data_IF_952663549804
#
_entry.id   IF_952663549804
#
_cell.length_a   1.000
_cell.length_b   1.000
_cell.length_c   1.000
_cell.angle_alpha   90.00
_cell.angle_beta   90.00
_cell.angle_gamma   90.00
#
_symmetry.space_group_name_H-M   'P 1'
#
loop_
_entity.id
_entity.type
_entity.pdbx_description
1 polymer ?
#
# COMPACT_ATOMS: atom_id res chain seq x y z
N UNK A 1 -6.19 21.36 -27.22
CA UNK A 1 -4.66 20.38 -27.13
C UNK A 1 -4.97 20.04 -25.67
N UNK A 2 -4.58 19.10 -24.55
CA UNK A 2 -4.59 18.82 -23.54
C UNK A 2 -3.46 18.21 -23.65
N UNK A 3 -2.70 19.39 -23.28
CA UNK A 3 -0.95 18.55 -23.24
C UNK A 3 -0.97 17.12 -21.87
N UNK A 4 -0.72 15.95 -23.11
CA UNK A 4 -0.93 14.59 -21.70
C UNK A 4 0.78 15.21 -21.07
N UNK A 5 -0.21 15.17 -19.57
CA UNK A 5 0.96 14.96 -18.43
C UNK A 5 2.13 13.79 -18.35
N UNK A 6 1.99 12.88 -19.39
CA UNK A 6 2.82 11.82 -19.55
C UNK A 6 3.49 11.73 -20.65
N UNK A 7 4.57 11.47 -21.06
CA UNK A 7 5.19 10.92 -22.29
C UNK A 7 4.18 10.29 -22.92
N UNK A 8 4.18 10.68 -24.36
CA UNK A 8 2.91 9.77 -25.82
C UNK A 8 3.50 8.60 -25.46
N UNK A 9 4.49 8.27 -25.62
CA UNK A 9 4.76 6.93 -25.59
C UNK A 9 4.75 6.07 -24.36
N UNK A 10 4.27 6.46 -23.12
CA UNK A 10 4.06 5.44 -21.93
C UNK A 10 2.41 5.08 -22.03
N UNK A 11 1.83 6.15 -22.62
CA UNK A 11 -0.04 6.22 -23.00
C UNK A 11 0.04 5.16 -22.96
N UNK A 12 0.13 4.28 -24.57
CA UNK A 12 -0.36 2.76 -24.63
C UNK A 12 -0.10 1.79 -23.70
N UNK A 13 1.33 1.54 -23.27
CA UNK A 13 1.83 0.82 -22.12
C UNK A 13 1.29 0.85 -21.20
N UNK A 14 0.50 1.98 -20.17
CA UNK A 14 -0.42 2.26 -19.38
C UNK A 14 -2.07 1.57 -19.21
N UNK A 15 -1.97 2.42 -20.38
CA UNK A 15 -3.71 1.77 -21.05
C UNK A 15 -3.58 -0.05 -21.25
N UNK A 16 -2.76 -0.68 -22.10
CA UNK A 16 -1.99 -1.69 -21.95
C UNK A 16 -2.22 -2.89 -20.56
N UNK A 17 -1.63 -2.42 -19.44
CA UNK A 17 -1.19 -2.99 -18.03
C UNK A 17 -2.91 -2.65 -17.17
N UNK A 18 -3.70 -1.64 -17.49
CA UNK A 18 -4.94 -1.38 -17.18
C UNK A 18 -5.65 -2.19 -17.29
N UNK A 19 -6.10 -2.22 -18.64
CA UNK A 19 -6.77 -3.73 -19.30
C UNK A 19 -6.65 -4.81 -18.43
N UNK A 20 -5.45 -5.41 -18.25
CA UNK A 20 -4.68 -7.17 -18.10
C UNK A 20 -5.54 -6.46 -16.29
N UNK A 21 -5.50 -5.68 -15.77
CA UNK A 21 -5.71 -5.38 -14.00
C UNK A 21 -7.53 -5.66 -14.35
N UNK A 22 -7.94 -5.09 -14.91
CA UNK A 22 -9.80 -4.88 -14.66
C UNK A 22 -10.07 -6.28 -15.40
N UNK A 23 -9.24 -7.25 -16.48
CA UNK A 23 -9.45 -8.15 -17.43
C UNK A 23 -9.95 -9.23 -16.38
N UNK A 24 -8.73 -9.99 -15.48
CA UNK A 24 -9.28 -10.55 -14.45
C UNK A 24 -10.45 -10.27 -13.00
N UNK A 25 -11.60 -11.48 -13.62
CA UNK A 25 -12.54 -11.26 -12.15
C UNK A 25 -11.70 -11.18 -10.90
N UNK A 26 -10.78 -12.07 -10.77
CA UNK A 26 -10.39 -11.70 -9.09
C UNK A 26 -9.80 -10.46 -8.98
N UNK A 27 -8.69 -9.92 -9.94
CA UNK A 27 -8.69 -8.59 -9.50
C UNK A 27 -9.67 -7.61 -9.41
N UNK A 28 -10.69 -7.56 -10.13
CA UNK A 28 -11.75 -6.84 -9.72
C UNK A 28 -12.36 -7.04 -8.33
N UNK A 29 -12.82 -8.50 -7.93
CA UNK A 29 -12.89 -8.42 -6.58
C UNK A 29 -12.50 -8.33 -5.22
N UNK A 30 -10.92 -8.50 -5.59
CA UNK A 30 -9.49 -8.03 -5.06
C UNK A 30 -9.97 -6.34 -4.57
N UNK A 31 -10.49 -4.94 -6.02
CA UNK A 31 -10.17 -3.98 -5.72
C UNK A 31 -11.52 -3.24 -5.09
N UNK A 32 -12.50 -4.40 -4.95
CA UNK A 32 -13.39 -3.47 -3.97
C UNK A 32 -13.62 -4.43 -2.59
N UNK A 33 -13.11 -5.24 -2.11
CA UNK A 33 -12.82 -5.70 -0.98
C UNK A 33 -12.21 -4.86 0.30
N UNK A 34 -11.57 -3.94 0.51
CA UNK A 34 -11.04 -2.79 1.38
C UNK A 34 -12.26 -2.05 1.31
N UNK A 35 -12.82 -1.66 0.16
CA UNK A 35 -14.18 -0.27 0.46
C UNK A 35 -15.50 -1.12 0.64
N UNK A 36 -15.18 -2.46 0.83
CA UNK A 36 -16.62 -3.09 1.70
C UNK A 36 -16.40 -3.19 3.08
N UNK A 37 -15.00 -3.71 3.45
CA UNK A 37 -14.59 -4.00 4.64
C UNK A 37 -14.79 -2.68 5.39
N UNK A 38 -13.96 -1.59 5.23
CA UNK A 38 -13.72 0.19 5.30
C UNK A 38 -15.75 0.60 6.03
N UNK A 39 -16.13 0.38 5.10
CA UNK A 39 -17.65 0.53 5.37
C UNK A 39 -18.18 0.23 6.20
N UNK A 40 -18.08 -1.43 6.44
CA UNK A 40 -18.62 -2.06 7.53
C UNK A 40 -18.34 -2.19 8.49
N UNK A 41 -16.75 -2.01 8.81
CA UNK A 41 -15.90 -2.24 10.02
C UNK A 41 -16.41 -0.32 10.57
N UNK A 42 -16.16 0.71 9.33
CA UNK A 42 -16.12 1.98 10.33
C UNK A 42 -17.67 2.21 10.51
N UNK A 43 -18.57 1.62 10.04
CA UNK A 43 -19.87 1.44 10.62
C UNK A 43 -20.18 1.43 11.59
N UNK A 44 -19.56 -0.07 12.44
CA UNK A 44 -19.67 -0.66 13.78
C UNK A 44 -19.00 -0.15 14.17
N UNK A 45 -17.53 0.39 14.12
CA UNK A 45 -17.08 1.07 15.57
C UNK A 45 -17.36 2.51 15.27
N UNK A 46 -18.02 3.03 14.76
CA UNK A 46 -18.72 4.40 15.13
C UNK A 46 -20.24 4.55 15.55
N UNK A 47 -20.85 3.48 15.60
CA UNK A 47 -21.90 3.37 16.18
C UNK A 47 -21.70 2.34 18.07
N UNK A 48 -20.64 1.53 17.66
CA UNK A 48 -20.00 1.19 19.30
C UNK A 48 -18.96 2.17 20.13
N UNK A 49 -18.06 2.64 18.96
CA UNK A 49 -17.78 4.16 19.60
C UNK A 49 -18.32 5.17 20.87
N UNK A 50 -17.73 5.04 21.65
CA UNK A 50 -17.75 6.56 23.07
C UNK A 50 -17.53 7.73 22.44
N UNK A 51 -18.32 8.52 23.31
CA UNK A 51 -17.49 10.09 22.89
C UNK A 51 -16.22 10.45 22.84
N UNK A 52 -15.84 10.95 22.37
CA UNK A 52 -14.04 11.36 22.24
C UNK A 52 -13.69 11.44 23.43
N UNK A 53 -12.67 10.47 23.67
CA UNK A 53 -11.46 10.75 25.10
C UNK A 53 -10.11 11.28 24.53
N UNK A 54 -9.88 12.00 25.15
CA UNK A 54 -8.14 12.59 24.56
C UNK A 54 -7.23 12.18 25.27
N UNK A 55 -7.48 10.93 25.56
CA UNK A 55 -6.26 9.66 25.87
C UNK A 55 -6.70 8.50 25.41
N UNK A 56 -7.66 8.46 24.44
CA UNK A 56 -7.83 7.28 23.81
C UNK A 56 -7.23 7.47 22.14
N UNK A 57 -6.89 6.13 22.07
CA UNK A 57 -6.27 5.96 20.84
C UNK A 57 -7.11 5.32 19.78
N UNK A 58 -7.19 5.54 18.75
CA UNK A 58 -6.32 6.58 17.81
C UNK A 58 -6.47 8.25 18.08
N UNK A 59 -5.29 9.02 17.41
CA UNK A 59 -5.60 10.45 17.98
C UNK A 59 -7.21 10.92 17.59
N UNK A 60 -7.31 10.61 16.26
CA UNK A 60 -8.68 10.53 15.79
C UNK A 60 -9.61 10.25 16.61
N UNK A 61 -9.91 9.11 17.17
CA UNK A 61 -11.20 8.75 17.98
C UNK A 61 -10.96 7.26 17.63
N UNK A 62 -11.90 6.78 18.55
CA UNK A 62 -12.10 5.48 18.48
C UNK A 62 -12.49 5.26 17.69
N UNK A 63 -13.75 5.90 16.83
CA UNK A 63 -14.44 5.33 15.65
C UNK A 63 -14.16 5.11 14.47
N UNK A 64 -12.37 5.81 14.18
CA UNK A 64 -11.95 5.20 13.08
C UNK A 64 -10.88 4.11 13.06
N UNK A 65 -11.32 3.47 13.84
CA UNK A 65 -10.87 2.50 13.86
C UNK A 65 -11.20 1.53 12.49
N UNK A 66 -12.36 1.35 12.32
CA UNK A 66 -12.55 0.99 10.94
C UNK A 66 -12.28 1.47 9.82
N UNK A 67 -11.77 2.87 10.18
CA UNK A 67 -11.13 3.29 8.60
C UNK A 67 -9.52 2.48 8.55
N UNK A 68 -8.93 2.59 9.89
CA UNK A 68 -7.74 1.91 9.54
C UNK A 68 -7.35 0.37 9.19
N UNK A 69 -8.74 -0.26 9.59
CA UNK A 69 -8.45 -1.64 9.14
C UNK A 69 -8.79 -1.38 7.89
N UNK A 70 -9.58 -0.49 6.94
CA UNK A 70 -10.07 -0.42 5.98
C UNK A 70 -8.39 -0.30 5.10
N UNK A 71 -7.65 0.61 5.55
CA UNK A 71 -6.74 1.23 4.66
C UNK A 71 -5.49 0.10 5.12
N UNK A 72 -5.87 -0.89 6.12
CA UNK A 72 -4.88 -1.83 6.02
C UNK A 72 -4.97 -3.25 4.81
N UNK A 73 -6.48 -3.32 4.24
CA UNK A 73 -6.68 -3.66 3.46
C UNK A 73 -6.61 -3.21 2.29
N UNK A 74 -6.57 -2.44 2.55
CA UNK A 74 -6.24 -1.44 0.85
C UNK A 74 -4.62 -1.88 0.73
N UNK A 75 -3.60 -1.43 1.77
CA UNK A 75 -1.85 -1.92 1.56
C UNK A 75 -2.05 -3.76 1.25
N UNK A 76 -2.78 -4.14 2.45
CA UNK A 76 -1.87 -5.81 1.55
C UNK A 76 -3.05 -5.92 0.13
N UNK A 77 -4.28 -5.56 -0.39
CA UNK A 77 -4.39 -5.63 -1.70
C UNK A 77 -4.39 -4.82 -2.94
N UNK A 78 -3.19 -3.84 -2.20
CA UNK A 78 -2.18 -3.05 -3.04
C UNK A 78 -1.12 -3.91 -3.73
N UNK A 79 0.06 -4.41 -2.45
CA UNK A 79 0.98 -5.38 -2.52
C UNK A 79 0.83 -6.39 -3.43
N UNK A 80 -0.61 -7.28 -3.48
CA UNK A 80 -0.97 -8.36 -3.75
C UNK A 80 -1.00 -8.05 -5.41
N UNK A 81 -1.57 -7.26 -5.67
CA UNK A 81 -2.01 -6.01 -7.21
C UNK A 81 -0.73 -6.27 -7.85
N UNK A 82 0.21 -5.72 -7.58
CA UNK A 82 1.79 -5.80 -7.61
C UNK A 82 2.25 -6.93 -8.11
N UNK A 83 2.26 -7.75 -6.84
CA UNK A 83 2.56 -9.12 -6.90
C UNK A 83 2.07 -10.21 -8.21
N UNK A 84 0.67 -10.10 -7.80
CA UNK A 84 -0.24 -10.75 -9.68
C UNK A 84 0.25 -10.19 -10.69
N UNK A 85 0.32 -9.03 -10.70
CA UNK A 85 0.47 -7.89 -12.30
C UNK A 85 2.30 -8.54 -12.74
N UNK A 86 2.85 -9.22 -12.20
CA UNK A 86 4.68 -9.24 -12.51
C UNK A 86 4.58 -10.39 -12.47
N UNK A 87 4.55 -11.59 -10.94
CA UNK A 87 5.13 -12.72 -10.88
C UNK A 87 3.99 -13.43 -11.21
N UNK A 88 2.43 -13.49 -11.87
CA UNK A 88 1.65 -13.85 -12.55
C UNK A 88 1.90 -14.01 -13.72
N UNK A 89 2.51 -13.31 -14.55
CA UNK A 89 2.94 -13.03 -15.94
C UNK A 89 3.84 -13.97 -16.13
N UNK A 90 5.31 -14.20 -14.97
CA UNK A 90 5.98 -15.24 -15.47
C UNK A 90 5.19 -16.91 -15.24
N UNK A 91 4.25 -16.79 -14.20
CA UNK A 91 3.68 -18.59 -14.06
C UNK A 91 2.90 -18.37 -15.15
N UNK A 92 2.41 -17.45 -16.10
CA UNK A 92 1.16 -17.74 -17.23
C UNK A 92 2.22 -17.75 -18.15
N UNK A 93 3.77 -17.97 -18.34
CA UNK A 93 4.67 -17.71 -19.64
C UNK A 93 4.32 -16.43 -20.82
N UNK A 94 3.85 -15.24 -20.04
CA UNK A 94 3.46 -14.24 -20.71
C UNK A 94 4.22 -12.94 -20.58
N UNK A 95 5.25 -13.00 -19.74
CA UNK A 95 6.27 -12.20 -19.83
C UNK A 95 6.98 -12.23 -21.31
N UNK A 96 7.46 -13.48 -21.55
CA UNK A 96 8.63 -12.94 -22.70
C UNK A 96 7.68 -12.68 -23.70
N UNK A 97 6.55 -12.70 -23.90
CA UNK A 97 5.53 -12.45 -25.15
C UNK A 97 5.73 -10.42 -24.72
N UNK A 98 4.94 -10.56 -23.64
CA UNK A 98 5.07 -8.47 -23.27
C UNK A 98 6.37 -7.98 -23.70
N UNK A 99 7.47 -9.07 -23.50
CA UNK A 99 8.57 -8.33 -23.84
C UNK A 99 8.91 -8.12 -25.34
N UNK A 100 8.53 -8.94 -26.12
CA UNK A 100 8.44 -9.11 -27.48
C UNK A 100 8.14 -8.22 -28.38
N UNK A 101 6.27 -7.95 -27.89
CA UNK A 101 5.84 -6.70 -28.27
C UNK A 101 6.13 -5.17 -27.77
N UNK A 102 6.91 -5.26 -26.68
CA UNK A 102 7.29 -4.30 -25.83
C UNK A 102 8.58 -3.60 -25.42
N UNK A 103 9.73 -3.75 -26.41
CA UNK A 103 10.87 -4.45 -26.10
C UNK A 103 11.97 -2.86 -25.42
N UNK A 104 11.16 -2.01 -25.53
CA UNK A 104 11.98 -1.12 -24.10
C UNK A 104 11.05 -1.45 -22.47
N UNK A 105 12.38 -2.08 -22.18
CA UNK A 105 11.76 -2.92 -20.64
C UNK A 105 11.68 -1.83 -19.52
N UNK A 106 12.47 -0.46 -19.18
CA UNK A 106 12.57 0.56 -19.07
C UNK A 106 11.07 1.13 -19.36
N UNK A 107 10.29 1.24 -20.22
CA UNK A 107 9.30 2.00 -20.62
C UNK A 107 8.07 0.59 -19.75
N UNK A 108 8.56 -0.63 -20.17
CA UNK A 108 7.62 -1.48 -19.36
C UNK A 108 6.91 -1.43 -18.18
N UNK A 109 8.22 -1.67 -17.69
CA UNK A 109 8.42 -1.54 -16.29
C UNK A 109 7.97 0.05 -15.35
N UNK A 110 8.51 0.91 -16.22
CA UNK A 110 7.44 2.26 -15.72
C UNK A 110 6.03 1.89 -15.72
N UNK A 111 5.45 1.83 -16.75
CA UNK A 111 4.25 1.52 -17.34
C UNK A 111 3.48 0.75 -16.16
N UNK A 112 3.88 -0.20 -15.95
CA UNK A 112 3.55 -1.20 -14.84
C UNK A 112 3.61 -0.40 -13.55
N UNK A 113 4.48 0.10 -13.01
CA UNK A 113 4.54 1.17 -11.72
C UNK A 113 3.60 1.54 -11.74
N UNK A 114 3.44 2.62 -12.70
CA UNK A 114 2.33 3.82 -12.99
C UNK A 114 1.13 3.31 -12.94
N UNK A 115 0.82 2.30 -13.40
CA UNK A 115 -0.96 1.77 -13.36
C UNK A 115 -1.07 1.18 -12.13
N UNK A 116 -0.02 0.61 -11.35
CA UNK A 116 -0.43 -0.40 -10.28
C UNK A 116 -0.55 0.69 -8.84
N UNK A 117 0.62 1.61 -8.54
CA UNK A 117 0.20 2.84 -8.38
C UNK A 117 -0.85 4.11 -8.23
N UNK A 118 -1.61 4.13 -9.49
CA UNK A 118 -2.82 4.52 -9.99
C UNK A 118 -3.82 3.65 -9.08
N UNK A 119 -4.23 2.33 -9.67
CA UNK A 119 -4.89 1.70 -9.16
C UNK A 119 -4.97 1.59 -7.70
N UNK A 120 -4.20 1.63 -7.03
CA UNK A 120 -3.96 1.66 -5.47
C UNK A 120 -4.30 2.53 -4.81
N UNK A 121 -3.86 3.65 -5.57
CA UNK A 121 -4.01 4.74 -5.43
C UNK A 121 -6.12 4.97 -5.45
N UNK A 122 -6.31 4.54 -6.35
CA UNK A 122 -8.16 4.84 -6.71
C UNK A 122 -8.46 3.82 -5.64
N UNK A 123 -7.97 2.80 -5.10
CA UNK A 123 -8.62 1.82 -4.19
C UNK A 123 -8.33 2.37 -2.87
N UNK A 124 -7.52 3.08 -2.59
CA UNK A 124 -7.12 3.91 -1.14
C UNK A 124 -8.25 4.97 -1.00
N UNK A 125 -8.34 5.11 -2.22
CA UNK A 125 -9.21 7.13 -2.39
C UNK A 125 -10.83 6.40 -1.97
N UNK A 126 -11.11 5.32 -2.65
CA UNK A 126 -12.41 4.94 -2.29
C UNK A 126 -12.59 4.60 -1.07
N UNK A 127 -11.55 3.55 -0.46
CA UNK A 127 -11.46 3.13 1.31
C UNK A 127 -11.79 4.18 1.95
N UNK A 128 -11.51 5.43 1.38
CA UNK A 128 -11.19 7.02 2.48
C UNK A 128 -12.54 6.93 2.42
N UNK A 129 -13.11 7.57 1.16
CA UNK A 129 -14.63 7.80 0.84
C UNK A 129 -15.27 7.06 1.58
N UNK A 130 -15.28 5.64 1.68
CA UNK A 130 -16.84 4.65 2.29
C UNK A 130 -16.43 4.77 3.58
N UNK A 131 -14.99 5.32 4.53
CA UNK A 131 -15.38 5.28 5.68
C UNK A 131 -16.02 6.97 5.99
N UNK A 132 -15.23 7.55 5.40
CA UNK A 132 -15.44 8.81 5.79
C UNK A 132 -17.32 9.21 6.04
N UNK A 133 -17.58 8.55 4.68
CA UNK A 133 -19.06 8.43 4.59
C UNK A 133 -19.77 7.79 5.69
N UNK A 134 -19.26 6.81 6.05
CA UNK A 134 -19.64 5.72 7.48
C UNK A 134 -19.59 6.53 8.78
N UNK A 135 -18.46 7.21 8.89
CA UNK A 135 -17.78 8.08 10.10
C UNK A 135 -18.94 9.24 10.54
N UNK A 136 -19.71 9.82 8.84
CA UNK A 136 -20.11 11.16 9.06
C UNK A 136 -22.04 10.31 9.22
N UNK A 137 -22.06 9.40 9.22
CA UNK A 137 -23.43 8.78 9.15
C UNK A 137 -23.66 8.12 10.61
N UNK A 138 -22.42 7.18 11.27
CA UNK A 138 -22.51 6.55 12.84
C UNK A 138 -21.91 7.41 13.39
N UNK A 139 -20.76 8.24 13.40
CA UNK A 139 -20.08 8.36 14.46
C UNK A 139 -20.17 10.32 14.27
N UNK A 140 -21.18 10.77 14.25
CA UNK A 140 -21.10 12.21 14.85
C UNK A 140 -20.92 12.64 15.91
N UNK A 141 -19.61 13.27 16.29
CA UNK A 141 -19.10 14.28 17.12
C UNK A 141 -18.58 13.10 18.10
N UNK A 142 -17.99 12.08 17.36
CA UNK A 142 -17.35 10.77 18.13
C UNK A 142 -15.93 10.85 17.31
N UNK A 143 -15.78 11.50 16.15
CA UNK A 143 -14.44 11.58 15.87
C UNK A 143 -13.52 13.22 15.75
N UNK A 144 -12.55 13.37 15.80
CA UNK A 144 -12.28 14.71 15.57
C UNK A 144 -11.58 14.81 13.36
N UNK A 145 -12.82 15.57 13.31
CA UNK A 145 -12.37 16.54 11.72
C UNK A 145 -11.64 17.31 11.75
N UNK A 146 -9.77 16.89 11.83
CA UNK A 146 -9.08 17.82 11.73
C UNK A 146 -7.79 17.58 11.04
N UNK A 147 -6.83 18.47 11.55
CA UNK A 147 -5.43 17.96 10.55
C UNK A 147 -5.10 16.78 10.84
N UNK A 148 -4.96 16.13 11.43
CA UNK A 148 -4.84 14.96 11.96
C UNK A 148 -5.61 13.38 11.11
N UNK A 149 -6.34 13.93 10.86
CA UNK A 149 -7.36 13.06 9.35
C UNK A 149 -6.80 12.97 8.75
N UNK A 150 -6.68 14.61 8.16
CA UNK A 150 -5.94 14.61 6.71
C UNK A 150 -4.79 14.14 6.25
N UNK A 151 -3.82 14.27 7.20
CA UNK A 151 -2.53 13.41 7.49
C UNK A 151 -3.01 11.83 7.33
N UNK A 152 -3.70 11.46 8.12
CA UNK A 152 -4.41 9.53 8.04
C UNK A 152 -4.51 9.64 6.63
N UNK A 153 -5.67 10.25 5.86
CA UNK A 153 -5.87 10.14 4.37
C UNK A 153 -4.95 10.03 3.30
N UNK A 154 -3.90 11.28 3.82
CA UNK A 154 -2.92 11.89 2.78
C UNK A 154 -1.86 10.58 2.67
N UNK A 155 -1.46 10.23 3.60
CA UNK A 155 -0.43 9.11 3.98
C UNK A 155 -0.98 7.71 3.44
N UNK A 156 -2.52 7.62 3.73
CA UNK A 156 -2.90 6.56 3.68
C UNK A 156 -3.09 6.53 2.26
N UNK A 157 -2.95 6.96 1.14
CA UNK A 157 -3.09 6.98 -0.50
C UNK A 157 -1.57 7.37 -0.85
N UNK A 158 -0.73 7.60 -0.08
CA UNK A 158 0.70 7.22 -0.69
C UNK A 158 1.42 5.74 -0.16
N UNK A 159 0.83 5.07 1.19
CA UNK A 159 1.79 4.04 1.30
C UNK A 159 0.63 2.80 0.62
N UNK A 160 -0.21 3.38 0.24
CA UNK A 160 -0.94 2.19 -1.06
C UNK A 160 -0.46 2.10 -1.97
N UNK A 161 0.00 3.41 -2.12
CA UNK A 161 0.54 3.21 -4.04
C UNK A 161 2.37 2.62 -4.05
N UNK A 162 3.23 2.68 -2.78
CA UNK A 162 4.09 2.43 -1.83
C UNK A 162 4.07 0.95 -2.09
N UNK A 163 2.90 0.45 -1.40
CA UNK A 163 2.66 -1.37 -0.93
C UNK A 163 2.75 -1.86 -2.46
N UNK A 164 1.83 -1.31 -3.38
CA UNK A 164 2.00 -1.75 -4.92
C UNK A 164 3.01 -1.62 -5.83
N UNK A 165 3.65 -0.86 -5.62
CA UNK A 165 5.21 -0.79 -6.27
C UNK A 165 5.86 -2.12 -5.48
N UNK A 166 6.07 -2.24 -4.03
CA UNK A 166 7.14 -2.96 -3.36
C UNK A 166 6.97 -4.44 -3.86
N UNK A 167 4.98 -4.85 -3.90
CA UNK A 167 4.89 -5.67 -4.66
C UNK A 167 5.51 -5.96 -5.73
N UNK A 168 5.20 -5.18 -6.62
CA UNK A 168 5.66 -5.12 -8.30
C UNK A 168 6.86 -5.39 -8.11
N UNK A 169 8.15 -5.10 -7.76
CA UNK A 169 9.54 -5.19 -7.33
C UNK A 169 9.63 -6.95 -6.82
N UNK A 170 8.93 -6.91 -5.69
CA UNK A 170 8.84 -8.31 -5.20
C UNK A 170 8.46 -8.93 -6.58
N UNK A 171 7.28 -9.00 -6.77
CA UNK A 171 7.37 -10.17 -7.70
C UNK A 171 8.08 -10.36 -9.14
N UNK A 172 9.02 -9.20 -9.26
CA UNK A 172 9.44 -9.58 -10.26
C UNK A 172 10.73 -10.30 -10.00
N UNK A 173 11.63 -9.98 -8.86
CA UNK A 173 12.35 -10.58 -8.19
C UNK A 173 12.12 -11.87 -8.00
N UNK A 174 11.18 -12.17 -7.52
CA UNK A 174 10.90 -13.65 -7.02
C UNK A 174 10.51 -14.75 -8.24
N UNK A 175 9.83 -13.81 -9.44
CA UNK A 175 9.04 -14.87 -10.27
C UNK A 175 8.04 -15.48 -10.40
N UNK A 176 7.90 -16.04 -9.34
CA UNK A 176 6.36 -16.40 -8.65
C UNK A 176 5.76 -15.50 -7.75
N UNK A 177 4.21 -15.71 -8.25
CA UNK A 177 3.45 -15.10 -7.17
C UNK A 177 3.45 -15.84 -5.04
N UNK A 178 3.59 -17.41 -5.24
CA UNK A 178 3.55 -17.76 -4.22
C UNK A 178 5.20 -17.56 -3.05
N UNK A 179 6.18 -17.38 -3.86
CA UNK A 179 7.22 -17.05 -3.07
C UNK A 179 7.77 -15.61 -2.83
N UNK A 180 6.68 -14.54 -3.93
CA UNK A 180 6.75 -13.17 -3.61
C UNK A 180 5.32 -13.04 -2.20
N UNK A 181 4.42 -13.70 -2.25
CA UNK A 181 3.22 -13.46 -1.34
C UNK A 181 3.75 -14.46 0.31
N UNK A 182 4.65 -15.45 0.23
CA UNK A 182 5.91 -15.40 1.38
C UNK A 182 6.67 -15.07 2.02
N UNK A 183 7.23 -13.92 1.08
CA UNK A 183 8.21 -13.50 1.30
C UNK A 183 7.98 -12.40 2.35
N UNK A 184 6.61 -11.43 1.46
CA UNK A 184 6.06 -9.96 2.27
C UNK A 184 5.29 -10.54 3.74
N UNK A 185 4.59 -11.69 3.77
CA UNK A 185 4.06 -12.28 4.93
C UNK A 185 4.72 -12.57 5.61
N UNK A 186 5.93 -13.64 5.62
CA UNK A 186 7.10 -13.91 5.95
C UNK A 186 7.81 -12.81 6.86
N UNK A 187 8.08 -11.34 6.14
CA UNK A 187 8.78 -10.44 6.62
C UNK A 187 7.70 -9.75 7.21
N UNK A 188 6.49 -9.50 7.21
CA UNK A 188 5.65 -8.31 7.72
C UNK A 188 4.80 -8.68 9.24
N UNK A 189 4.72 -10.08 9.09
CA UNK A 189 3.96 -11.29 10.63
C UNK A 189 5.22 -12.03 11.40
N UNK A 190 6.38 -12.21 10.51
CA UNK A 190 7.70 -12.84 11.61
C UNK A 190 8.57 -12.06 11.85
N UNK A 191 9.37 -11.99 10.80
CA UNK A 191 10.59 -10.65 10.51
C UNK A 191 10.67 -9.83 11.31
N UNK A 192 10.12 -9.02 10.84
CA UNK A 192 9.83 -7.46 11.32
C UNK A 192 9.16 -7.46 12.88
N UNK A 193 8.19 -8.45 13.63
CA UNK A 193 7.92 -8.26 14.87
C UNK A 193 8.72 -8.96 15.50
N UNK A 194 10.13 -10.09 15.16
CA UNK A 194 10.88 -10.06 15.54
C UNK A 194 12.26 -9.54 15.62
N UNK A 195 12.56 -8.24 14.96
CA UNK A 195 13.40 -7.93 14.85
C UNK A 195 12.99 -6.63 15.98
N UNK A 196 11.75 -6.04 15.85
CA UNK A 196 11.21 -5.36 16.81
C UNK A 196 11.59 -5.78 18.20
N UNK A 197 11.45 -7.15 18.79
CA UNK A 197 11.31 -7.57 19.97
C UNK A 197 12.87 -7.72 20.45
N UNK A 198 13.62 -8.51 19.07
CA UNK A 198 15.19 -8.51 19.05
C UNK A 198 15.76 -6.85 19.75
N UNK A 199 15.66 -5.91 18.95
CA UNK A 199 15.61 -4.33 19.22
C UNK A 199 15.56 -4.29 20.57
N UNK A 200 14.58 -4.00 20.72
CA UNK A 200 14.03 -3.71 22.27
C UNK A 200 14.60 -3.97 23.09
N UNK A 201 14.90 -5.39 23.37
CA UNK A 201 15.76 -6.00 24.09
C UNK A 201 17.30 -6.08 24.41
N UNK A 202 17.51 -5.32 23.30
CA UNK A 202 19.62 -4.62 23.10
C UNK A 202 18.85 -3.01 23.48
N UNK A 203 17.67 -2.83 23.70
CA UNK A 203 17.95 -1.28 23.90
C UNK A 203 18.58 -0.24 22.91
N UNK A 204 18.20 -0.89 21.34
CA UNK A 204 18.46 -0.36 20.04
C UNK A 204 16.75 -0.49 19.52
N UNK A 205 15.85 -0.13 19.96
CA UNK A 205 14.22 -0.18 19.82
C UNK A 205 14.19 0.99 18.34
N UNK A 206 14.76 1.92 18.42
CA UNK A 206 15.08 3.04 17.16
C UNK A 206 15.56 1.78 15.78
N UNK A 207 16.09 1.22 15.76
CA UNK A 207 16.58 0.67 14.55
C UNK A 207 14.76 0.06 14.31
N UNK A 208 14.22 -0.08 14.54
CA UNK A 208 13.06 -0.65 13.66
C UNK A 208 12.32 0.46 13.34
N UNK A 209 12.88 1.60 13.47
CA UNK A 209 12.12 3.00 12.28
C UNK A 209 12.05 2.84 11.44
N UNK A 210 13.40 2.49 10.95
CA UNK A 210 13.87 2.08 9.46
C UNK A 210 13.15 1.07 8.45
N UNK A 211 11.94 0.17 9.51
CA UNK A 211 11.68 -0.99 8.37
C UNK A 211 10.33 -0.78 7.70
N UNK A 212 9.87 -1.49 6.90
CA UNK A 212 8.98 -0.81 6.32
C UNK A 212 7.51 -1.08 6.82
N UNK A 213 7.37 -1.96 7.62
CA UNK A 213 5.85 -2.17 8.32
C UNK A 213 5.53 -1.57 9.33
N UNK A 214 7.30 -1.32 10.45
CA UNK A 214 6.75 0.21 11.05
C UNK A 214 6.96 1.92 10.72
N UNK A 215 7.18 1.51 9.37
CA UNK A 215 7.12 2.86 8.71
C UNK A 215 5.73 3.21 8.22
N UNK A 216 5.09 1.96 7.78
CA UNK A 216 3.58 2.32 7.10
C UNK A 216 2.84 2.28 8.29
N UNK A 217 2.97 1.89 9.83
CA UNK A 217 2.16 2.22 11.07
C UNK A 217 2.32 3.61 11.32
N UNK A 218 4.13 4.02 11.45
CA UNK A 218 3.66 5.19 11.98
C UNK A 218 3.46 6.10 10.76
N UNK A 219 3.38 6.14 9.46
CA UNK A 219 3.08 7.09 8.69
C UNK A 219 1.47 7.24 8.67
N UNK A 220 0.99 6.42 8.57
CA UNK A 220 -1.17 6.69 8.71
C UNK A 220 -1.58 6.89 10.20
N UNK A 221 -0.30 6.75 11.25
CA UNK A 221 -0.73 7.02 12.55
C UNK A 221 -1.06 7.96 13.20
N UNK A 222 -0.61 9.34 12.26
CA UNK A 222 -0.55 10.90 12.61
C UNK A 222 -0.03 11.10 14.06
N UNK A 223 0.73 10.07 14.55
CA UNK A 223 1.40 10.24 16.16
C UNK A 223 0.51 9.72 16.74
N UNK A 224 -0.33 8.95 16.81
CA UNK A 224 -1.15 8.46 17.85
C UNK A 224 0.01 7.56 18.76
N UNK A 225 1.01 7.56 18.63
CA UNK A 225 1.75 6.25 18.83
C UNK A 225 3.11 6.99 19.31
N UNK A 226 3.32 8.52 19.01
CA UNK A 226 4.58 9.06 19.37
C UNK A 226 5.48 8.69 20.52
N UNK A 227 4.85 8.16 21.83
CA UNK A 227 5.31 7.70 23.47
C UNK A 227 6.37 6.23 22.73
N UNK A 228 5.99 5.21 21.48
CA UNK A 228 6.46 3.92 21.09
C UNK A 228 8.12 4.24 20.67
N UNK A 229 8.97 3.77 21.18
CA UNK A 229 10.62 4.15 20.68
C UNK A 229 10.56 3.43 18.89
N UNK A 230 9.68 2.63 18.51
CA UNK A 230 9.69 1.91 17.82
C UNK A 230 9.23 2.55 16.11
N UNK A 231 8.70 3.69 16.55
CA UNK A 231 7.93 4.62 15.54
C UNK A 231 8.68 5.69 15.21
N UNK A 232 8.75 6.10 13.84
CA UNK A 232 9.35 7.52 13.55
C UNK A 232 8.22 8.58 13.56
N UNK A 233 8.97 9.47 13.81
CA UNK A 233 7.47 11.25 13.45
C UNK A 233 7.30 9.98 12.02
N UNK A 234 5.70 10.61 11.56
CA UNK A 234 5.13 10.61 10.08
C UNK A 234 5.76 10.80 8.79
N UNK A 235 6.21 12.19 9.25
CA UNK A 235 7.04 12.56 7.66
C UNK A 235 8.46 11.53 7.20
N UNK A 236 8.91 11.25 8.43
CA UNK A 236 10.36 10.40 8.48
C UNK A 236 10.14 8.96 8.21
N UNK A 237 8.90 8.16 8.55
CA UNK A 237 8.10 7.66 8.46
C UNK A 237 7.94 7.18 6.68
N UNK A 238 7.11 8.21 6.34
CA UNK A 238 7.02 7.79 4.69
C UNK A 238 8.34 7.84 3.90
N UNK A 239 9.29 8.72 4.50
CA UNK A 239 10.16 8.77 3.53
C UNK A 239 10.47 7.62 3.75
N UNK A 240 11.14 6.62 5.15
CA UNK A 240 11.83 5.62 5.25
C UNK A 240 10.92 4.66 3.95
N UNK A 241 9.82 4.58 3.92
CA UNK A 241 8.32 3.86 2.81
C UNK A 241 8.84 4.18 1.70
N UNK A 242 9.36 5.25 1.61
CA UNK A 242 9.55 5.57 -0.06
C UNK A 242 10.99 4.91 -0.38
N UNK A 243 12.02 5.20 0.36
CA UNK A 243 13.40 4.38 0.19
C UNK A 243 13.16 3.29 0.04
N UNK A 244 12.66 2.30 0.97
CA UNK A 244 12.14 0.76 0.27
C UNK A 244 11.52 0.64 -1.06
N UNK A 245 10.25 1.28 -0.92
CA UNK A 245 9.72 1.91 -2.59
C UNK A 245 10.94 1.87 -3.79
N UNK A 246 11.40 2.76 -3.48
CA UNK A 246 12.45 2.81 -5.04
C UNK A 246 13.69 1.88 -4.66
N UNK A 247 14.65 1.25 -3.53
CA UNK A 247 15.36 0.08 -3.53
C UNK A 247 14.55 -0.75 -4.12
N UNK A 248 13.57 -1.58 -3.58
CA UNK A 248 13.03 -2.80 -4.46
C UNK A 248 12.37 -2.36 -5.78
N UNK A 249 11.71 -1.44 -5.86
CA UNK A 249 11.45 -0.85 -7.40
C UNK A 249 12.59 -1.06 -8.56
N UNK A 250 13.78 -0.56 -7.95
CA UNK A 250 14.58 -0.36 -8.72
C UNK A 250 15.24 -2.09 -8.86
N UNK A 251 15.63 -2.67 -8.12
CA UNK A 251 16.24 -4.01 -7.64
C UNK A 251 14.96 -4.97 -8.56
N UNK A 252 13.89 -4.76 -8.47
CA UNK A 252 12.99 -5.33 -9.59
C UNK A 252 13.13 -5.03 -11.19
N UNK A 253 13.15 -3.90 -10.91
CA UNK A 253 14.17 -3.18 -12.41
C UNK A 253 15.22 -4.14 -13.25
N UNK A 254 15.95 -3.98 -12.39
CA UNK A 254 17.39 -3.89 -13.07
C UNK A 254 17.50 -5.38 -13.08
N UNK A 255 16.29 -6.45 -12.30
CA UNK A 255 16.68 -7.42 -12.54
C UNK A 255 15.97 -8.17 -13.88
N UNK A 256 14.97 -7.19 -14.24
CA UNK A 256 14.13 -7.71 -15.73
C UNK A 256 14.92 -6.94 -16.55
N UNK A 257 16.20 -6.08 -16.34
CA UNK A 257 16.77 -5.19 -17.30
C UNK A 257 18.02 -6.39 -17.90
N UNK A 258 18.79 -6.36 -17.10
CA UNK A 258 19.95 -7.31 -17.14
C UNK A 258 19.94 -8.93 -17.62
N UNK A 259 19.03 -9.38 -17.55
CA UNK A 259 18.45 -11.16 -17.63
C UNK A 259 17.69 -11.27 -19.21
N UNK A 260 18.96 -12.36 -19.56
CA UNK A 260 17.39 -13.13 -21.21
C UNK A 260 16.21 -13.56 -20.33
N UNK A 261 15.39 -13.23 -21.37
CA UNK A 261 13.95 -14.03 -21.04
C UNK A 261 13.80 -14.84 -21.94
#
# INVERSE_FOLDING_TARGET
MTSSVLPADLVPGIESEARKVLAVRQSRLLLGAPVVLALVATLITGLMAGPIDPKGQPATGAATIGLYLGLIAAFVVAALLGIAATGGEYRRKTMALTVLFAPDRDRLVTAKYVTLAGYAFAVALATELASLLALVVAARGKFEFGWRLLEVLGAGLLVAMCWAVLGAGIGLLTRTVNSALWLILGWAFVLEPLVWLVAKGFGAGGFATVLPVAATVAGVSAGSFAEAEVFAPTPAALVVLLLWTAGVGAAGWWDLRSRDL
#
